data_IF_964750039136
#
_entry.id   IF_964750039136
#
_cell.length_a   1.000
_cell.length_b   1.000
_cell.length_c   1.000
_cell.angle_alpha   90.00
_cell.angle_beta   90.00
_cell.angle_gamma   90.00
#
_symmetry.space_group_name_H-M   'P 1'
#
loop_
_entity.id
_entity.type
_entity.pdbx_description
1 polymer ?
#
# COMPACT_ATOMS: atom_id res chain seq x y z
N UNK A 1 -17.29 60.26 8.15
CA UNK A 1 -15.91 59.69 8.08
C UNK A 1 -15.96 58.61 8.86
N UNK A 2 -15.66 58.52 10.20
CA UNK A 2 -14.86 57.50 10.96
C UNK A 2 -15.91 56.34 10.82
N UNK A 3 -17.36 56.10 10.59
CA UNK A 3 -18.28 54.40 10.28
C UNK A 3 -17.56 54.17 8.62
N UNK A 4 -17.02 54.94 7.33
CA UNK A 4 -16.80 54.70 6.18
C UNK A 4 -15.40 53.95 6.12
N UNK A 5 -14.80 54.45 7.24
CA UNK A 5 -13.24 53.61 7.42
C UNK A 5 -13.50 52.50 7.88
N UNK A 6 -14.09 52.45 9.17
CA UNK A 6 -14.49 51.53 9.57
C UNK A 6 -15.05 50.17 8.36
N UNK A 7 -16.06 50.06 7.51
CA UNK A 7 -16.08 49.13 6.87
C UNK A 7 -15.32 49.25 5.65
N UNK A 8 -15.00 50.11 5.01
CA UNK A 8 -13.58 49.68 3.99
C UNK A 8 -12.25 49.05 4.82
N UNK A 9 -12.37 48.52 5.83
CA UNK A 9 -11.08 47.82 7.05
C UNK A 9 -12.03 47.00 7.20
N UNK A 10 -12.77 46.97 7.13
CA UNK A 10 -13.44 45.36 7.50
C UNK A 10 -13.68 44.53 6.42
N UNK A 11 -14.10 45.22 4.93
CA UNK A 11 -14.13 45.03 3.56
C UNK A 11 -12.59 44.33 3.20
N UNK A 12 -11.17 44.95 3.59
CA UNK A 12 -10.36 44.71 3.08
C UNK A 12 -9.60 43.62 3.95
N UNK A 13 -9.87 43.17 5.09
CA UNK A 13 -9.76 41.84 5.71
C UNK A 13 -10.34 40.59 5.15
N UNK A 14 -11.58 40.95 4.64
CA UNK A 14 -12.15 39.45 3.62
C UNK A 14 -11.56 39.44 2.44
N UNK A 15 -10.66 40.24 2.25
CA UNK A 15 -10.08 39.21 0.57
C UNK A 15 -8.80 38.87 0.49
N UNK A 16 -8.79 38.53 1.99
CA UNK A 16 -7.78 37.40 2.33
C UNK A 16 -7.82 36.13 1.56
N UNK A 17 -7.21 36.03 0.62
CA UNK A 17 -7.09 35.20 0.25
C UNK A 17 -7.04 33.44 0.57
N UNK A 18 -7.69 32.61 1.62
CA UNK A 18 -7.50 31.47 2.75
C UNK A 18 -7.03 30.38 1.29
N UNK A 19 -5.28 30.46 1.24
CA UNK A 19 -4.76 29.78 0.28
C UNK A 19 -4.94 28.18 1.17
N UNK A 20 -5.79 27.77 1.39
CA UNK A 20 -5.76 26.37 1.59
C UNK A 20 -4.65 26.08 1.31
N UNK A 21 -3.62 25.17 1.52
CA UNK A 21 -2.66 24.69 0.85
C UNK A 21 -3.06 23.33 0.53
N UNK A 22 -2.81 23.30 -1.02
CA UNK A 22 -2.97 22.22 -1.63
C UNK A 22 -1.83 21.07 -1.24
N UNK A 23 -1.81 20.54 -0.18
CA UNK A 23 -0.25 19.57 0.01
C UNK A 23 -0.68 18.46 -0.82
N UNK A 24 -0.38 17.92 -1.85
CA UNK A 24 -0.06 16.92 -2.81
C UNK A 24 1.14 16.45 -2.15
N UNK A 25 1.06 15.49 -1.50
CA UNK A 25 1.96 14.19 -1.28
C UNK A 25 2.37 13.23 -2.77
N UNK A 26 3.37 13.87 -3.05
CA UNK A 26 3.66 13.00 -4.55
C UNK A 26 4.62 11.39 -3.95
N UNK A 27 3.97 10.44 -5.00
CA UNK A 27 4.63 9.21 -4.30
C UNK A 27 6.23 9.22 -4.48
N UNK A 28 6.96 9.97 -5.08
CA UNK A 28 8.22 9.98 -4.83
C UNK A 28 8.58 10.51 -3.41
N UNK A 29 7.63 11.18 -2.81
CA UNK A 29 7.66 10.82 -1.25
C UNK A 29 7.79 9.14 -0.15
N UNK A 30 7.47 8.75 -0.72
CA UNK A 30 7.23 7.08 -0.17
C UNK A 30 8.34 6.15 -0.73
N UNK A 31 8.79 6.55 -2.10
CA UNK A 31 9.29 5.55 -2.85
C UNK A 31 10.54 6.05 -3.05
N UNK A 32 11.39 5.19 -3.05
CA UNK A 32 13.03 5.46 -2.42
C UNK A 32 13.19 5.95 -4.09
N UNK A 33 14.09 6.90 -4.38
CA UNK A 33 14.22 7.57 -5.61
C UNK A 33 15.20 6.95 -6.58
N UNK A 34 16.29 6.22 -5.57
CA UNK A 34 17.61 5.44 -6.01
C UNK A 34 17.19 4.12 -6.49
N UNK A 35 15.96 3.47 -6.42
CA UNK A 35 15.54 2.30 -7.06
C UNK A 35 14.73 2.21 -8.69
N UNK A 36 14.99 1.79 -9.51
CA UNK A 36 14.47 1.32 -10.85
C UNK A 36 13.44 0.62 -11.04
N UNK A 37 12.32 1.06 -10.68
CA UNK A 37 10.59 0.17 -10.78
C UNK A 37 10.42 -0.30 -12.04
N UNK A 38 10.24 -1.79 -12.03
CA UNK A 38 9.80 -2.48 -13.30
C UNK A 38 8.69 -1.91 -13.85
N UNK A 39 8.78 -1.43 -14.84
CA UNK A 39 7.36 -0.85 -15.85
C UNK A 39 6.36 -1.40 -15.69
N UNK A 40 6.77 -2.96 -15.93
CA UNK A 40 5.50 -3.99 -15.89
C UNK A 40 4.74 -4.58 -15.54
N UNK A 41 4.69 -3.81 -14.09
CA UNK A 41 4.00 -3.99 -12.65
C UNK A 41 2.76 -3.04 -12.92
N UNK A 42 2.04 -3.34 -12.96
CA UNK A 42 0.35 -2.16 -13.14
C UNK A 42 0.86 -1.30 -11.48
N UNK A 43 0.83 -0.07 -12.16
CA UNK A 43 0.53 0.76 -10.45
C UNK A 43 -0.99 0.98 -10.31
N UNK A 44 -1.66 1.89 -9.26
CA UNK A 44 -3.17 1.58 -8.85
C UNK A 44 -3.53 2.59 -10.01
N UNK A 45 -2.87 3.32 -10.22
CA UNK A 45 -3.24 4.69 -11.05
C UNK A 45 -3.87 3.75 -12.61
N UNK A 46 -2.94 3.07 -13.32
CA UNK A 46 -3.35 2.08 -14.80
C UNK A 46 -4.17 1.28 -14.64
N UNK A 47 -4.49 0.75 -13.10
CA UNK A 47 -5.14 0.03 -13.22
C UNK A 47 -6.73 0.12 -12.49
N UNK A 48 -6.86 0.99 -11.69
CA UNK A 48 -7.97 1.63 -10.86
C UNK A 48 -8.61 2.57 -11.67
N UNK A 49 -7.73 3.54 -12.05
CA UNK A 49 -8.07 4.84 -12.79
C UNK A 49 -7.81 6.04 -12.10
N UNK A 50 -7.15 5.98 -10.61
CA UNK A 50 -6.51 7.14 -9.85
C UNK A 50 -5.43 6.11 -8.84
N UNK A 51 -4.62 7.45 -8.39
CA UNK A 51 -3.55 7.43 -7.29
C UNK A 51 -4.24 7.33 -6.09
N UNK A 52 -3.26 5.98 -5.31
CA UNK A 52 -3.48 5.91 -3.74
C UNK A 52 -3.71 7.11 -3.08
N UNK A 53 -4.41 7.33 -2.48
CA UNK A 53 -5.08 8.86 -1.74
C UNK A 53 -5.60 9.54 -2.50
N UNK A 54 -6.20 9.20 -4.06
CA UNK A 54 -6.55 10.54 -4.67
C UNK A 54 -8.55 10.16 -4.08
N UNK A 55 -8.78 9.19 -4.19
CA UNK A 55 -10.04 8.47 -3.81
C UNK A 55 -10.29 7.15 -3.24
N UNK A 56 -11.53 6.78 -2.77
CA UNK A 56 -11.99 5.84 -2.11
C UNK A 56 -11.81 4.76 -3.38
N UNK A 57 -11.73 3.68 -2.80
CA UNK A 57 -11.56 2.00 -3.72
C UNK A 57 -12.83 1.19 -3.37
N UNK A 58 -13.48 0.98 -3.84
CA UNK A 58 -14.93 -0.40 -3.79
C UNK A 58 -14.18 -1.57 -3.63
N UNK A 59 -14.28 -2.47 -2.94
CA UNK A 59 -13.94 -3.58 -2.57
C UNK A 59 -13.77 -4.57 -3.83
N UNK A 60 -14.72 -4.70 -5.09
CA UNK A 60 -14.33 -5.24 -6.11
C UNK A 60 -13.63 -5.09 -7.01
N UNK A 61 -13.06 -3.49 -7.14
CA UNK A 61 -11.76 -2.66 -7.75
C UNK A 61 -11.01 -3.76 -6.93
N UNK A 62 -10.62 -2.98 -5.84
CA UNK A 62 -9.42 -3.75 -5.13
C UNK A 62 -9.07 -5.04 -5.21
N UNK A 63 -10.19 -6.18 -4.92
CA UNK A 63 -10.10 -7.59 -5.60
C UNK A 63 -9.06 -7.56 -6.84
N UNK A 64 -9.87 -6.41 -7.83
CA UNK A 64 -9.14 -7.45 -9.07
C UNK A 64 -7.32 -6.72 -9.77
N UNK A 65 -7.28 -5.62 -8.88
CA UNK A 65 -6.04 -4.91 -8.30
C UNK A 65 -5.56 -6.21 -8.09
N UNK A 66 -5.53 -6.46 -6.63
CA UNK A 66 -4.48 -7.56 -6.07
C UNK A 66 -4.68 -8.95 -7.17
N UNK A 67 -5.29 -9.09 -7.88
CA UNK A 67 -5.35 -10.48 -8.70
C UNK A 67 -4.33 -9.94 -9.97
N UNK A 68 -4.10 -9.12 -10.36
CA UNK A 68 -3.51 -8.05 -11.44
C UNK A 68 -2.32 -8.31 -10.99
N UNK A 69 -1.98 -7.71 -9.81
CA UNK A 69 -0.86 -7.74 -9.18
C UNK A 69 0.21 -9.21 -9.25
N UNK A 70 -0.82 -10.25 -8.86
CA UNK A 70 -0.45 -11.36 -8.54
C UNK A 70 0.18 -11.99 -9.63
N UNK A 71 -1.02 -11.86 -10.83
CA UNK A 71 -0.08 -12.18 -12.27
C UNK A 71 0.78 -11.45 -12.81
N UNK A 72 1.29 -10.53 -12.76
CA UNK A 72 2.27 -9.66 -13.11
C UNK A 72 3.78 -9.71 -12.14
N UNK A 73 3.78 -10.90 -11.44
CA UNK A 73 5.10 -10.72 -10.74
C UNK A 73 5.01 -12.52 -9.72
N UNK A 74 6.57 -12.64 -10.10
CA UNK A 74 7.14 -14.04 -9.88
C UNK A 74 6.93 -13.89 -7.84
N UNK A 75 6.90 -12.61 -7.54
CA UNK A 75 7.27 -11.59 -5.96
C UNK A 75 5.77 -12.25 -5.13
N UNK A 76 4.85 -12.58 -5.78
CA UNK A 76 3.39 -12.06 -5.21
C UNK A 76 2.71 -13.65 -5.43
N UNK A 77 2.08 -14.02 -4.37
CA UNK A 77 0.90 -15.35 -4.69
C UNK A 77 0.09 -14.79 -3.78
N UNK A 78 -1.58 -14.79 -4.27
CA UNK A 78 -2.62 -14.71 -3.76
C UNK A 78 -3.54 -15.96 -3.82
N UNK A 79 -4.14 -16.18 -2.65
CA UNK A 79 -4.85 -17.21 -1.58
C UNK A 79 -6.47 -16.73 -1.23
N UNK A 80 -7.23 -17.29 -2.06
CA UNK A 80 -8.84 -17.31 -1.09
C UNK A 80 -9.21 -17.96 -0.14
N UNK A 81 -9.17 -17.29 0.75
CA UNK A 81 -9.13 -17.91 2.50
C UNK A 81 -10.63 -18.30 2.32
N UNK A 82 -11.93 -17.95 1.67
CA UNK A 82 -13.02 -17.73 2.28
C UNK A 82 -13.71 -16.31 1.87
N UNK A 83 -14.99 -16.47 2.36
CA UNK A 83 -15.46 -14.80 2.41
C UNK A 83 -16.06 -14.72 3.59
N UNK A 84 -16.52 -13.05 3.86
CA UNK A 84 -16.91 -12.75 4.48
C UNK A 84 -18.62 -12.94 4.96
N UNK A 85 -18.89 -12.58 5.64
CA UNK A 85 -20.67 -12.57 6.30
C UNK A 85 -21.40 -12.09 4.88
N UNK A 86 -21.25 -11.02 4.08
CA UNK A 86 -21.67 -10.23 3.02
C UNK A 86 -20.85 -11.39 1.44
N UNK A 87 -20.44 -12.24 1.68
CA UNK A 87 -19.93 -12.90 0.21
C UNK A 87 -18.71 -12.22 -0.32
N UNK A 88 -18.05 -11.43 0.06
CA UNK A 88 -16.79 -10.61 -0.18
C UNK A 88 -15.48 -11.50 -0.04
N UNK A 89 -14.71 -11.78 -1.03
CA UNK A 89 -13.60 -12.48 -1.17
C UNK A 89 -12.69 -11.64 0.51
N UNK A 90 -12.05 -12.99 0.75
CA UNK A 90 -11.02 -12.74 1.78
C UNK A 90 -9.82 -13.14 1.47
N UNK A 91 -8.73 -12.45 0.59
CA UNK A 91 -7.56 -12.73 0.01
C UNK A 91 -6.48 -12.58 0.92
N UNK A 92 -5.33 -13.33 0.66
CA UNK A 92 -4.24 -13.20 1.57
C UNK A 92 -3.05 -13.19 0.57
N UNK A 93 -2.55 -12.05 0.24
CA UNK A 93 -1.23 -11.76 -0.50
C UNK A 93 0.18 -12.39 0.18
N UNK A 94 0.93 -12.75 -0.33
CA UNK A 94 2.39 -13.15 0.36
C UNK A 94 3.26 -12.31 -0.95
N UNK A 95 3.71 -11.44 -0.56
CA UNK A 95 4.63 -10.60 -1.43
C UNK A 95 6.40 -10.73 -0.66
N UNK A 96 6.97 -10.82 -1.33
CA UNK A 96 8.73 -10.79 -1.19
C UNK A 96 9.54 -10.75 -2.23
N UNK A 97 10.88 -11.03 -1.74
CA UNK A 97 11.75 -11.27 -2.85
C UNK A 97 11.57 -12.71 -4.06
N UNK A 98 11.49 -12.95 -5.25
CA UNK A 98 11.62 -13.99 -6.06
C UNK A 98 12.37 -15.09 -5.58
N UNK A 99 13.31 -15.27 -5.00
CA UNK A 99 14.60 -15.60 -4.39
C UNK A 99 13.38 -16.34 -3.28
N UNK A 100 13.07 -15.93 -1.55
CA UNK A 100 12.11 -16.45 -0.79
C UNK A 100 10.80 -16.73 -1.23
N UNK A 101 10.40 -16.56 -2.53
CA UNK A 101 9.17 -16.73 -2.97
C UNK A 101 9.29 -18.43 -3.16
N UNK A 102 10.74 -19.14 -4.07
CA UNK A 102 10.63 -19.99 -4.75
C UNK A 102 10.83 -20.76 -3.30
N UNK A 103 11.89 -20.36 -2.30
CA UNK A 103 11.85 -20.93 -1.11
C UNK A 103 10.69 -21.15 0.10
N UNK A 104 9.73 -20.98 -0.37
CA UNK A 104 8.54 -19.87 0.79
C UNK A 104 8.60 -21.36 2.02
N UNK A 105 7.75 -22.30 1.28
CA UNK A 105 7.60 -23.64 2.49
C UNK A 105 9.10 -23.80 2.85
N UNK A 106 9.67 -23.83 2.65
CA UNK A 106 11.43 -24.34 3.79
C UNK A 106 11.37 -22.91 4.44
N UNK A 107 11.49 -21.69 4.16
CA UNK A 107 10.90 -20.65 5.18
C UNK A 107 9.90 -20.96 6.00
N UNK A 108 9.11 -21.24 5.93
CA UNK A 108 7.58 -22.00 6.59
C UNK A 108 8.43 -23.09 7.70
N UNK A 109 8.44 -24.05 7.42
CA UNK A 109 9.30 -25.21 7.99
C UNK A 109 10.18 -24.63 9.22
N UNK A 110 11.31 -23.93 8.66
CA UNK A 110 12.30 -23.30 9.68
C UNK A 110 11.35 -22.49 10.47
N UNK A 111 10.49 -21.23 10.45
CA UNK A 111 9.98 -20.70 11.12
C UNK A 111 8.61 -21.84 12.42
N UNK A 112 8.41 -22.85 12.26
CA UNK A 112 7.69 -23.84 12.68
C UNK A 112 8.97 -24.54 13.55
N UNK A 113 9.48 -25.27 13.47
CA UNK A 113 10.90 -25.54 13.90
C UNK A 113 11.49 -24.53 15.02
N UNK A 114 11.38 -23.49 14.71
CA UNK A 114 11.24 -22.43 15.79
C UNK A 114 10.41 -22.43 17.47
N UNK A 115 9.25 -23.01 16.79
CA UNK A 115 8.31 -23.01 18.00
C UNK A 115 7.85 -24.33 18.65
N UNK A 116 9.08 -25.46 17.97
CA UNK A 116 8.91 -26.16 18.92
C UNK A 116 9.58 -26.52 19.82
N UNK A 117 9.68 -27.49 21.01
CA UNK A 117 10.35 -27.62 22.12
C UNK A 117 11.73 -28.44 22.27
N UNK A 118 12.08 -28.93 20.70
CA UNK A 118 13.31 -29.32 21.11
C UNK A 118 14.36 -28.18 20.17
N UNK A 119 15.70 -28.18 20.41
CA UNK A 119 16.61 -27.38 19.69
C UNK A 119 16.63 -27.04 18.33
N UNK A 120 16.30 -25.87 17.62
CA UNK A 120 16.43 -25.98 16.32
C UNK A 120 17.85 -25.47 16.10
N UNK A 121 17.82 -26.49 14.84
CA UNK A 121 19.81 -25.81 14.13
C UNK A 121 19.34 -24.80 12.98
N UNK A 122 18.25 -24.29 12.68
CA UNK A 122 17.81 -22.82 12.32
C UNK A 122 18.54 -21.43 12.68
N UNK A 123 19.31 -20.89 11.70
CA UNK A 123 20.27 -19.49 11.51
C UNK A 123 18.68 -18.64 12.21
N UNK A 124 18.39 -18.29 12.83
CA UNK A 124 17.75 -17.15 13.13
C UNK A 124 17.86 -15.77 12.52
N UNK A 125 19.59 -15.66 12.72
CA UNK A 125 19.87 -14.79 11.79
C UNK A 125 19.93 -14.16 9.99
N UNK A 126 19.64 -15.02 9.66
CA UNK A 126 19.43 -15.63 7.68
C UNK A 126 18.31 -15.55 7.65
N UNK A 127 17.06 -15.75 8.71
CA UNK A 127 15.60 -16.29 8.21
C UNK A 127 14.64 -14.63 7.81
N UNK A 128 14.15 -14.72 6.59
CA UNK A 128 13.20 -13.74 6.50
C UNK A 128 12.20 -13.48 7.58
N UNK A 129 11.66 -12.12 8.15
CA UNK A 129 11.08 -12.02 8.65
C UNK A 129 9.74 -11.82 8.20
N UNK A 130 8.37 -12.40 8.78
CA UNK A 130 7.27 -11.83 8.45
C UNK A 130 6.30 -11.05 9.25
N UNK A 131 6.41 -9.78 8.83
CA UNK A 131 5.56 -8.47 8.66
C UNK A 131 3.90 -8.75 8.18
#
# INVERSE_FOLDING_TARGET
MKKYTLLAVVLLLGISKNIAQDYSVNLDYYLPTDVSYNPNIPTPKSSIGHQVGDWHITHDKLVQYMYTLASSSDRITIENRGATFEGRPLLLLTITSANNHANIETIRQQHLELTQKEPSTTNINEMPIFV
#
